data_IF_164588026545
#
_entry.id   IF_164588026545
#
_cell.length_a   1.000
_cell.length_b   1.000
_cell.length_c   1.000
_cell.angle_alpha   90.00
_cell.angle_beta   90.00
_cell.angle_gamma   90.00
#
_symmetry.space_group_name_H-M   'P 1'
#
loop_
_entity.id
_entity.type
_entity.pdbx_description
1 polymer ?
#
# COMPACT_ATOMS: atom_id res chain seq x y z
N UNK A 1 -6.82 18.50 -6.56
CA UNK A 1 -8.22 17.81 -6.03
C UNK A 1 -8.14 16.65 -6.50
N UNK A 2 -8.19 16.23 -7.57
CA UNK A 2 -8.46 14.78 -7.79
C UNK A 2 -7.65 13.78 -7.06
N UNK A 3 -6.27 14.07 -7.00
CA UNK A 3 -5.03 13.02 -6.82
C UNK A 3 -5.32 13.22 -4.77
N UNK A 4 -6.02 13.84 -4.13
CA UNK A 4 -6.25 13.79 -2.65
C UNK A 4 -7.21 13.14 -3.07
N UNK A 5 -8.25 12.79 -3.46
CA UNK A 5 -9.99 11.96 -3.66
C UNK A 5 -9.09 10.53 -4.23
N UNK A 6 -8.23 10.68 -5.20
CA UNK A 6 -7.99 9.33 -5.50
C UNK A 6 -7.21 8.49 -4.31
N UNK A 7 -6.26 9.55 -3.60
CA UNK A 7 -5.55 8.54 -2.30
C UNK A 7 -6.59 8.38 -1.17
N UNK A 8 -7.68 8.86 -0.91
CA UNK A 8 -8.16 8.67 -0.26
C UNK A 8 -9.51 7.16 -0.79
N UNK A 9 -9.64 7.21 -1.92
CA UNK A 9 -10.67 5.65 -2.09
C UNK A 9 -9.52 4.50 -2.27
N UNK A 10 -8.41 5.01 -2.69
CA UNK A 10 -6.92 3.76 -2.50
C UNK A 10 -6.98 3.36 -1.33
N UNK A 11 -7.05 4.49 -0.33
CA UNK A 11 -7.02 3.98 1.65
C UNK A 11 -8.83 3.32 2.14
N UNK A 12 -9.85 4.24 1.60
CA UNK A 12 -11.06 3.03 1.64
C UNK A 12 -10.93 1.65 0.81
N UNK A 13 -10.66 1.60 -0.09
CA UNK A 13 -9.94 0.26 -0.44
C UNK A 13 -9.23 -0.79 0.19
N UNK A 14 -8.17 -0.50 0.77
CA UNK A 14 -7.25 -1.03 1.46
C UNK A 14 -7.65 -1.25 2.53
N UNK A 15 -9.14 -0.31 3.11
CA UNK A 15 -9.38 -0.84 4.85
C UNK A 15 -10.36 -1.88 4.90
N UNK A 16 -11.26 -1.99 3.59
CA UNK A 16 -12.20 -2.58 2.53
C UNK A 16 -12.25 -3.65 2.69
N UNK A 17 -10.41 -4.20 1.94
CA UNK A 17 -9.54 -5.41 1.55
C UNK A 17 -9.18 -5.81 2.80
N UNK A 18 -9.02 -5.12 4.09
CA UNK A 18 -8.59 -5.82 5.47
C UNK A 18 -9.65 -6.53 6.43
N UNK A 19 -10.93 -5.71 6.31
CA UNK A 19 -11.93 -5.98 7.35
C UNK A 19 -13.02 -6.62 6.83
N UNK A 20 -13.32 -7.19 5.29
CA UNK A 20 -14.00 -7.80 4.44
C UNK A 20 -13.48 -8.88 3.65
N UNK A 21 -12.36 -8.73 3.24
CA UNK A 21 -11.53 -9.67 2.46
C UNK A 21 -11.54 -11.09 3.09
N UNK A 22 -11.62 -12.11 2.10
CA UNK A 22 -11.49 -13.47 2.45
C UNK A 22 -10.03 -13.98 2.42
N UNK A 23 -9.25 -12.95 2.89
CA UNK A 23 -7.78 -13.03 3.11
C UNK A 23 -7.41 -13.65 4.44
N UNK A 24 -6.22 -14.70 4.40
CA UNK A 24 -5.79 -15.17 5.64
C UNK A 24 -4.34 -14.27 5.92
N UNK A 25 -4.11 -14.43 7.11
CA UNK A 25 -3.01 -13.81 7.69
C UNK A 25 -1.69 -13.82 7.55
N UNK A 26 -1.08 -13.11 6.98
CA UNK A 26 -0.89 -11.67 7.43
C UNK A 26 -1.37 -10.90 6.17
N UNK A 27 -2.11 -11.06 5.40
CA UNK A 27 -2.63 -10.35 3.77
C UNK A 27 -3.27 -8.98 4.41
N UNK A 28 -4.16 -9.24 5.45
CA UNK A 28 -5.11 -8.05 5.90
C UNK A 28 -4.13 -6.92 6.74
N UNK A 29 -3.14 -7.18 7.44
CA UNK A 29 -2.39 -6.12 7.76
C UNK A 29 -1.62 -5.46 7.14
N UNK A 30 -0.74 -6.17 5.65
CA UNK A 30 -0.60 -5.10 4.54
C UNK A 30 -1.50 -4.54 4.02
N UNK A 31 -2.28 -4.64 4.21
CA UNK A 31 -3.63 -3.71 3.57
C UNK A 31 -3.70 -2.54 4.60
N UNK A 32 -4.12 -3.22 5.90
CA UNK A 32 -3.97 -2.16 7.40
C UNK A 32 -2.63 -0.92 6.81
N UNK A 33 -1.95 -1.30 7.10
CA UNK A 33 -0.20 -0.90 6.20
C UNK A 33 -0.12 0.56 5.61
N UNK A 34 -0.71 -0.53 4.64
CA UNK A 34 -0.90 0.58 3.49
C UNK A 34 -1.61 1.57 3.34
N UNK A 35 -2.64 1.06 3.99
CA UNK A 35 -4.18 2.78 4.56
C UNK A 35 -3.33 3.55 5.14
N UNK A 36 -2.43 3.24 6.12
CA UNK A 36 -1.87 3.93 7.16
C UNK A 36 -0.90 5.06 6.28
N UNK A 37 0.03 4.15 5.96
CA UNK A 37 0.78 4.59 4.24
C UNK A 37 0.19 5.78 3.19
N UNK A 38 -1.01 5.35 3.24
CA UNK A 38 -1.75 6.39 2.04
C UNK A 38 -2.40 7.54 2.99
N UNK A 39 -3.17 7.16 4.24
CA UNK A 39 -3.19 8.43 5.06
C UNK A 39 -2.20 9.57 5.32
N UNK A 40 -0.94 8.91 6.09
CA UNK A 40 0.23 9.61 6.10
C UNK A 40 0.73 10.72 4.74
N UNK A 41 0.60 9.82 3.85
CA UNK A 41 0.88 10.57 2.40
C UNK A 41 0.06 11.79 2.02
N UNK A 42 -1.16 11.59 2.09
CA UNK A 42 -2.01 12.99 1.99
C UNK A 42 -1.54 14.22 2.93
N UNK A 43 -0.78 14.26 3.70
CA UNK A 43 -0.41 15.44 4.03
C UNK A 43 1.22 15.50 4.16
N UNK A 44 1.41 16.77 3.69
CA UNK A 44 2.90 17.36 3.40
C UNK A 44 3.72 16.91 4.06
N UNK A 45 3.72 17.04 5.52
CA UNK A 45 5.10 16.79 6.38
C UNK A 45 4.68 15.48 6.85
N UNK A 46 3.84 14.28 6.28
CA UNK A 46 4.27 13.20 6.41
C UNK A 46 4.47 12.35 5.18
N UNK A 47 4.47 12.92 4.27
CA UNK A 47 4.34 12.73 2.42
C UNK A 47 5.56 11.31 2.28
N UNK A 48 6.82 11.90 2.92
CA UNK A 48 7.58 10.97 2.79
C UNK A 48 7.80 9.56 3.78
N UNK A 49 7.46 9.73 4.66
CA UNK A 49 6.53 8.87 5.39
C UNK A 49 5.80 7.91 5.05
N UNK A 50 4.67 8.17 4.56
CA UNK A 50 3.35 7.76 4.02
C UNK A 50 4.09 6.74 2.75
N UNK A 51 4.61 7.37 1.98
CA UNK A 51 5.01 7.10 0.58
C UNK A 51 6.30 5.62 1.00
N UNK A 52 7.22 6.03 2.23
CA UNK A 52 8.21 4.79 2.24
C UNK A 52 7.14 3.54 3.05
N UNK A 53 5.89 3.74 3.64
CA UNK A 53 5.59 2.82 4.31
C UNK A 53 4.54 2.30 3.01
N UNK A 54 4.24 2.60 1.94
CA UNK A 54 3.59 2.36 0.77
C UNK A 54 4.35 1.42 -0.20
N UNK A 55 5.56 2.16 -0.23
CA UNK A 55 6.89 1.60 -0.83
C UNK A 55 7.26 0.06 -0.55
N UNK A 56 7.21 0.51 1.04
CA UNK A 56 7.45 -1.04 2.23
C UNK A 56 6.60 -2.38 1.95
N UNK A 57 5.68 -1.95 1.83
CA UNK A 57 4.25 -2.80 2.09
C UNK A 57 3.72 -3.65 0.12
N UNK A 58 4.48 -2.42 -0.59
CA UNK A 58 4.82 -2.83 -1.98
C UNK A 58 5.82 -4.06 -2.14
N UNK A 59 6.71 -4.11 -1.51
CA UNK A 59 7.88 -4.87 -1.87
C UNK A 59 8.17 -6.08 -0.89
N UNK A 60 7.19 -6.08 0.35
CA UNK A 60 6.64 -6.97 1.16
C UNK A 60 5.43 -8.07 0.40
N UNK A 61 4.55 -7.18 -0.27
CA UNK A 61 3.47 -7.94 -0.66
C UNK A 61 4.07 -8.47 -2.28
N UNK A 62 4.75 -8.26 -2.92
CA UNK A 62 6.29 -8.36 -3.99
C UNK A 62 6.82 -10.03 -3.22
N UNK A 63 7.46 -9.72 -2.19
CA UNK A 63 8.22 -10.94 -1.67
C UNK A 63 6.80 -12.22 -1.02
N UNK A 64 6.49 -11.46 -0.70
CA UNK A 64 5.30 -12.40 -0.03
C UNK A 64 4.98 -13.41 -1.37
N UNK A 65 4.44 -12.76 -1.96
CA UNK A 65 3.54 -13.34 -3.68
C UNK A 65 4.83 -14.32 -4.23
N UNK A 66 5.92 -14.39 -4.06
CA UNK A 66 7.37 -14.88 -4.62
C UNK A 66 7.66 -16.37 -3.54
N UNK A 67 6.94 -16.36 -2.67
CA UNK A 67 7.26 -17.36 -1.40
C UNK A 67 6.32 -18.43 -2.21
N UNK A 68 7.36 -19.59 -2.52
CA UNK A 68 6.28 -21.06 -2.72
C UNK A 68 5.34 -22.10 -1.48
N UNK A 69 4.35 -21.58 -1.40
CA UNK A 69 3.37 -21.96 -0.50
C UNK A 69 3.37 -23.67 -0.79
N UNK A 70 3.75 -24.25 0.06
CA UNK A 70 3.76 -25.91 0.69
C UNK A 70 2.65 -26.25 0.57
N UNK A 71 1.52 -26.84 -0.25
CA UNK A 71 0.60 -27.88 -0.06
C UNK A 71 1.01 -28.46 0.63
N UNK A 72 0.57 -28.72 2.08
CA UNK A 72 0.36 -30.25 2.86
C UNK A 72 -0.16 -31.00 2.60
N UNK A 73 0.49 -32.58 2.19
CA UNK A 73 -0.25 -33.48 1.83
C UNK A 73 0.59 -34.22 3.16
N UNK A 74 -0.34 -34.23 4.09
CA UNK A 74 -0.11 -35.71 4.86
C UNK A 74 0.22 -35.38 6.39
N UNK A 75 -0.63 -35.78 7.23
CA UNK A 75 -0.68 -36.20 8.81
C UNK A 75 0.54 -36.15 9.97
N UNK A 76 2.00 -35.59 9.43
CA UNK A 76 2.90 -36.16 10.27
C UNK A 76 4.29 -35.63 10.38
N UNK A 77 3.84 -33.81 9.78
CA UNK A 77 4.82 -32.99 10.27
C UNK A 77 4.23 -31.76 10.19
N UNK A 78 4.77 -31.44 12.03
CA UNK A 78 5.24 -30.29 13.08
C UNK A 78 4.43 -28.49 12.26
N UNK A 79 3.91 -28.29 12.85
CA UNK A 79 2.78 -26.61 13.12
C UNK A 79 3.66 -25.94 12.93
N UNK A 80 4.52 -25.64 11.99
CA UNK A 80 5.04 -24.92 11.69
C UNK A 80 4.20 -23.17 10.61
N UNK A 81 3.86 -24.37 9.76
CA UNK A 81 2.86 -22.90 9.19
C UNK A 81 1.34 -24.03 9.23
N UNK A 82 0.29 -23.40 9.63
CA UNK A 82 -1.32 -23.76 9.41
C UNK A 82 -1.23 -24.14 8.15
N UNK A 83 -1.81 -25.22 7.37
CA UNK A 83 -1.67 -25.74 6.35
C UNK A 83 -3.11 -25.12 6.03
N UNK A 84 -3.16 -24.28 5.30
CA UNK A 84 -4.86 -23.71 4.13
C UNK A 84 -4.75 -24.39 3.52
N UNK A 85 -5.85 -25.61 3.77
CA UNK A 85 -5.83 -26.66 2.18
C UNK A 85 -6.79 -26.02 1.50
N UNK A 86 -7.17 -25.05 0.95
CA UNK A 86 -7.94 -24.75 0.31
C UNK A 86 -7.14 -22.87 -0.10
N UNK A 87 -6.34 -22.55 0.25
CA UNK A 87 -5.74 -20.95 0.48
C UNK A 87 -4.40 -20.57 0.00
N UNK A 88 -3.79 -21.19 -0.72
CA UNK A 88 -2.61 -20.65 -1.42
C UNK A 88 -2.66 -19.68 -2.19
N UNK A 89 -3.80 -19.54 -3.61
CA UNK A 89 -4.13 -18.91 -4.27
C UNK A 89 -4.64 -17.36 -3.71
N UNK A 90 -5.38 -17.46 -2.72
CA UNK A 90 -5.81 -16.02 -2.18
C UNK A 90 -5.01 -15.41 -1.09
N UNK A 91 -4.31 -16.08 -0.52
CA UNK A 91 -2.82 -15.60 -0.11
C UNK A 91 -1.85 -14.78 -1.02
N UNK A 92 -1.76 -15.16 -2.30
CA UNK A 92 -1.16 -14.91 -3.66
C UNK A 92 -1.51 -13.72 -4.04
N UNK A 93 -2.99 -13.51 -4.37
CA UNK A 93 -4.06 -12.41 -4.76
C UNK A 93 -3.76 -11.48 -3.99
N UNK A 94 -4.15 -11.95 -2.42
CA UNK A 94 -4.03 -10.55 -1.58
C UNK A 94 -2.86 -10.11 -1.35
N UNK A 95 -1.88 -11.11 -1.32
CA UNK A 95 -0.55 -9.88 -1.04
C UNK A 95 -0.06 -8.84 -2.90
N UNK A 96 -0.31 -10.04 -4.03
CA UNK A 96 -0.62 -9.03 -5.03
C UNK A 96 -1.42 -7.51 -5.29
N UNK A 97 -2.59 -7.56 -4.24
CA UNK A 97 -3.83 -7.12 -4.81
C UNK A 97 -3.14 -5.65 -3.64
N UNK A 98 -2.00 -6.10 -2.48
CA UNK A 98 -2.36 -5.23 -1.62
C UNK A 98 -0.87 -3.89 -2.23
N UNK A 99 -0.03 -5.08 -2.81
CA UNK A 99 1.34 -4.57 -3.66
C UNK A 99 0.86 -3.28 -4.74
N UNK A 100 -0.11 -4.18 -5.71
CA UNK A 100 -0.74 -2.72 -6.37
C UNK A 100 -1.21 -1.95 -6.06
N UNK A 101 -1.95 -1.74 -4.54
CA UNK A 101 -3.05 -0.51 -4.47
C UNK A 101 -1.58 0.24 -3.13
N UNK A 102 -1.09 -0.02 -2.78
CA UNK A 102 0.14 0.14 -2.39
C UNK A 102 1.22 1.29 -3.21
N UNK A 103 1.09 0.72 -4.91
CA UNK A 103 2.01 1.19 -5.86
C UNK A 103 1.13 2.59 -6.76
N UNK A 104 -0.45 1.94 -6.93
CA UNK A 104 -1.04 3.37 -6.91
C UNK A 104 -1.05 4.27 -5.88
N UNK A 105 -1.33 4.32 -4.64
CA UNK A 105 -1.43 5.39 -3.68
C UNK A 105 0.56 5.89 -3.59
N UNK A 106 1.08 5.25 -3.86
CA UNK A 106 2.17 5.72 -4.07
C UNK A 106 2.83 6.86 -5.27
N UNK A 107 2.08 6.68 -6.45
CA UNK A 107 2.07 7.53 -7.72
C UNK A 107 1.34 9.05 -7.28
N UNK A 108 0.08 8.38 -6.62
CA UNK A 108 -1.01 9.60 -6.49
C UNK A 108 -0.29 10.68 -5.39
N UNK A 109 0.85 9.67 -4.22
CA UNK A 109 1.42 10.47 -3.50
C UNK A 109 2.44 11.19 -4.36
N UNK A 110 3.66 10.92 -5.04
CA UNK A 110 4.56 11.46 -6.10
C UNK A 110 3.65 12.77 -6.92
N UNK A 111 2.38 12.38 -7.29
CA UNK A 111 1.91 13.50 -8.31
C UNK A 111 1.79 14.78 -7.09
N UNK A 112 1.05 14.34 -5.88
CA UNK A 112 0.68 15.79 -5.05
C UNK A 112 1.63 16.49 -4.72
N UNK A 113 3.08 15.71 -4.66
CA UNK A 113 4.23 15.88 -3.88
C UNK A 113 4.63 17.19 -5.42
N UNK A 114 4.58 16.80 -6.43
CA UNK A 114 5.26 17.59 -7.66
C UNK A 114 4.22 18.90 -7.83
N UNK A 115 2.80 18.73 -7.67
CA UNK A 115 2.06 19.67 -7.41
C UNK A 115 1.97 21.03 -6.26
N UNK A 116 2.84 20.47 -5.22
CA UNK A 116 3.10 21.18 -4.15
C UNK A 116 4.19 21.67 -4.14
N UNK A 117 5.48 21.67 -5.17
CA UNK A 117 6.71 21.87 -5.45
C UNK A 117 6.29 23.11 -6.33
N UNK A 118 5.52 22.60 -7.08
CA UNK A 118 5.40 23.82 -8.18
C UNK A 118 4.62 24.98 -7.70
N UNK A 119 3.95 24.21 -7.03
CA UNK A 119 3.40 26.16 -6.02
C UNK A 119 3.72 27.35 -5.46
N UNK A 120 4.67 26.25 -4.89
CA UNK A 120 5.92 26.89 -3.89
C UNK A 120 6.95 27.65 -4.80
N UNK A 121 7.21 27.32 -5.96
CA UNK A 121 8.14 27.99 -7.33
C UNK A 121 7.45 29.07 -7.91
N UNK A 122 6.34 29.11 -8.47
CA UNK A 122 5.22 29.89 -8.46
C UNK A 122 5.06 30.96 -7.62
N UNK A 123 4.79 30.82 -6.48
CA UNK A 123 5.08 31.66 -5.32
C UNK A 123 6.02 32.66 -5.00
N UNK A 124 7.35 31.85 -5.21
CA UNK A 124 8.85 32.21 -5.28
C UNK A 124 9.08 33.31 -6.03
N UNK A 125 8.41 32.76 -7.30
CA UNK A 125 8.93 33.59 -9.10
C UNK A 125 8.09 34.90 -8.58
N UNK A 126 6.80 34.76 -8.33
CA UNK A 126 5.97 36.48 -8.04
C UNK A 126 6.55 37.23 -6.72
N UNK A 127 7.20 36.55 -6.05
CA UNK A 127 7.69 37.90 -4.91
C UNK A 127 9.45 38.35 -5.72
N UNK A 128 9.96 37.54 -6.41
CA UNK A 128 11.48 37.75 -6.83
C UNK A 128 11.09 39.11 -8.48
N UNK A 129 9.83 38.97 -8.30
CA UNK A 129 9.29 39.97 -9.76
C UNK A 129 8.69 41.26 -9.19
N UNK A 130 8.49 41.20 -7.79
CA UNK A 130 8.26 42.74 -7.42
C UNK A 130 9.56 43.40 -6.34
N UNK A 131 10.69 42.70 -6.64
CA UNK A 131 12.20 43.31 -6.09
C UNK A 131 12.47 44.09 -7.72
#
# INVERSE_FOLDING_TARGET
MGERVGLAIVCALMVGCAAFGPFPHPVPLLFLVAAVGAANAAFPLMCTFGSALLGGVAAAGIGLASVPFVTCSSDKFTDVFTCTGDAPTWHLTGSVLAAGLSGAGLVLARALGTAALERRLATGQARGERR
#
